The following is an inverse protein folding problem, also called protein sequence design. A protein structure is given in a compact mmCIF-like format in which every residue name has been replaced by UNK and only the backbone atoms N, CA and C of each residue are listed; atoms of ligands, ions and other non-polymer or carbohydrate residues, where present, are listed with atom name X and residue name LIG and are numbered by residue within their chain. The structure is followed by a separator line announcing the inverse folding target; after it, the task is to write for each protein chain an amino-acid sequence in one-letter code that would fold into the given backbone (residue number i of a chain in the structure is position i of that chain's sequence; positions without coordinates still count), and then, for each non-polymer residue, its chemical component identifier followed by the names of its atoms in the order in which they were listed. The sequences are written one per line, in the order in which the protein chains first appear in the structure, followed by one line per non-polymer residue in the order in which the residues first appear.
data_IF_508130707357
#
_entry.id   IF_508130707357
#
_cell.length_a   1.000
_cell.length_b   1.000
_cell.length_c   1.000
_cell.angle_alpha   90.00
_cell.angle_beta   90.00
_cell.angle_gamma   90.00
#
_symmetry.space_group_name_H-M   'P 1'
#
loop_
_entity.id
_entity.type
_entity.pdbx_description
1 polymer ?
#
# COMPACT_ATOMS: atom_id res chain seq x y z
N UNK A 1 -35.98 -8.84 78.40
CA UNK A 1 -35.13 -8.11 78.14
C UNK A 1 -34.35 -8.51 76.85
N UNK A 2 -35.33 -7.87 75.90
CA UNK A 2 -34.63 -8.27 74.40
C UNK A 2 -33.63 -6.69 74.07
N UNK A 3 -32.84 -7.21 73.56
CA UNK A 3 -31.70 -6.57 72.78
C UNK A 3 -31.86 -6.85 71.48
N UNK A 4 -32.43 -6.44 70.77
CA UNK A 4 -32.46 -6.03 69.15
C UNK A 4 -31.34 -6.10 68.50
N UNK A 5 -30.82 -7.01 67.28
CA UNK A 5 -29.87 -7.14 66.47
C UNK A 5 -30.21 -6.22 65.53
N UNK A 6 -29.65 -4.88 65.25
CA UNK A 6 -30.01 -4.09 64.21
C UNK A 6 -28.57 -4.13 62.83
N UNK A 7 -28.79 -5.38 62.29
CA UNK A 7 -28.10 -5.09 60.75
C UNK A 7 -27.87 -3.77 60.46
N UNK A 8 -26.49 -3.59 59.97
CA UNK A 8 -26.64 -1.89 59.41
C UNK A 8 -26.92 -2.64 57.75
N UNK A 9 -27.44 -1.43 56.85
CA UNK A 9 -27.90 -1.45 56.05
C UNK A 9 -26.57 -0.84 55.11
N UNK A 10 -26.34 -1.83 53.78
CA UNK A 10 -25.66 -1.72 52.85
C UNK A 10 -26.37 -0.60 51.82
N UNK A 11 -26.60 0.18 52.00
CA UNK A 11 -26.49 1.38 51.08
C UNK A 11 -25.11 1.75 50.38
N UNK A 12 -25.18 1.61 49.41
CA UNK A 12 -24.63 2.85 48.34
C UNK A 12 -23.55 1.99 47.22
N UNK A 13 -23.82 1.12 46.42
CA UNK A 13 -23.17 1.63 45.26
C UNK A 13 -23.39 2.30 44.66
N UNK A 14 -22.42 2.99 44.43
CA UNK A 14 -22.36 4.53 43.27
C UNK A 14 -22.31 3.78 41.92
N UNK A 15 -23.68 4.05 41.44
CA UNK A 15 -24.26 3.81 39.42
C UNK A 15 -22.99 3.72 39.33
N UNK A 16 -22.71 2.84 38.47
CA UNK A 16 -21.59 2.78 37.44
C UNK A 16 -22.52 4.22 36.30
N UNK A 17 -21.49 4.68 35.56
CA UNK A 17 -21.63 6.21 35.13
C UNK A 17 -22.47 5.26 33.40
N UNK A 18 -23.88 5.43 33.50
CA UNK A 18 -25.01 4.91 32.41
C UNK A 18 -24.99 5.81 31.16
N UNK A 19 -23.40 5.82 30.64
CA UNK A 19 -22.69 6.56 29.54
C UNK A 19 -22.36 5.75 28.40
N UNK A 20 -21.74 4.67 28.60
CA UNK A 20 -22.00 3.16 28.10
C UNK A 20 -23.43 3.11 26.79
N UNK A 21 -23.95 4.51 26.44
CA UNK A 21 -24.42 4.33 25.18
C UNK A 21 -23.67 4.03 23.97
N UNK A 22 -24.13 2.83 23.55
CA UNK A 22 -22.92 2.63 22.74
C UNK A 22 -23.90 2.94 21.39
N UNK A 23 -22.71 4.01 21.12
CA UNK A 23 -23.35 4.76 19.38
C UNK A 23 -23.19 3.42 18.43
N UNK A 24 -24.97 3.15 17.74
CA UNK A 24 -24.47 2.42 17.00
C UNK A 24 -23.51 3.11 15.68
N UNK A 25 -22.63 2.59 15.47
CA UNK A 25 -21.56 3.28 14.31
C UNK A 25 -21.92 2.81 13.61
N UNK A 26 -23.13 3.12 12.64
CA UNK A 26 -23.38 2.64 11.68
C UNK A 26 -22.42 3.76 10.84
N UNK A 27 -21.56 3.69 10.15
CA UNK A 27 -20.68 4.31 9.78
C UNK A 27 -21.09 4.77 8.36
N UNK A 28 -21.50 5.66 8.23
CA UNK A 28 -21.75 7.22 6.96
C UNK A 28 -20.59 6.61 5.85
N UNK A 29 -21.03 6.19 5.01
CA UNK A 29 -20.10 5.95 3.89
C UNK A 29 -20.08 7.00 3.09
N UNK A 30 -19.20 7.89 2.86
CA UNK A 30 -18.72 8.68 1.86
C UNK A 30 -18.42 8.12 0.59
N UNK A 31 -18.27 9.09 -0.96
CA UNK A 31 -18.17 8.99 -1.92
C UNK A 31 -17.68 10.26 -2.35
N UNK A 32 -16.67 10.05 -3.21
CA UNK A 32 -16.48 11.10 -3.93
C UNK A 32 -17.18 12.16 -5.19
N UNK A 33 -17.69 12.77 -5.41
CA UNK A 33 -18.69 13.19 -6.48
C UNK A 33 -18.38 12.78 -7.85
N UNK A 34 -18.87 12.39 -8.43
CA UNK A 34 -18.72 11.89 -10.01
C UNK A 34 -17.66 10.73 -10.07
N UNK A 35 -17.29 10.14 -8.55
CA UNK A 35 -16.95 8.47 -8.59
C UNK A 35 -17.64 7.77 -8.50
N UNK A 36 -16.24 6.85 -8.38
CA UNK A 36 -17.27 5.31 -7.00
C UNK A 36 -16.66 5.00 -6.50
N UNK A 37 -15.47 6.05 -6.35
CA UNK A 37 -14.94 5.73 -5.06
C UNK A 37 -15.36 5.97 -3.38
N UNK A 38 -15.60 5.03 -2.48
CA UNK A 38 -15.68 4.94 -1.34
C UNK A 38 -14.91 5.21 -0.49
N UNK A 39 -15.46 6.76 0.79
CA UNK A 39 -14.29 6.46 1.42
C UNK A 39 -14.90 6.21 3.10
N UNK A 40 -14.51 4.54 3.57
CA UNK A 40 -15.11 4.27 5.30
C UNK A 40 -14.43 5.15 5.72
N UNK A 41 -15.04 5.17 6.72
CA UNK A 41 -15.21 5.86 8.08
C UNK A 41 -14.71 4.87 8.90
N UNK A 42 -13.40 4.69 10.12
CA UNK A 42 -13.04 4.10 10.61
C UNK A 42 -14.23 3.77 11.74
N UNK A 43 -13.87 2.44 11.97
CA UNK A 43 -15.14 1.68 12.90
C UNK A 43 -14.84 1.93 14.32
N UNK A 44 -13.51 2.39 14.79
CA UNK A 44 -13.18 2.54 15.71
C UNK A 44 -12.45 3.96 16.24
N UNK A 45 -13.26 4.28 17.77
CA UNK A 45 -12.77 5.87 18.16
C UNK A 45 -11.02 6.49 18.51
N UNK A 46 -10.23 6.08 17.70
CA UNK A 46 -9.09 5.90 17.75
C UNK A 46 -8.42 6.30 16.24
N UNK A 47 -9.50 6.52 15.42
CA UNK A 47 -9.20 7.20 13.94
C UNK A 47 -9.76 8.35 13.58
N UNK A 48 -10.60 9.48 14.73
CA UNK A 48 -10.31 10.53 14.28
C UNK A 48 -9.52 11.51 13.57
N UNK A 49 -8.11 11.53 14.22
CA UNK A 49 -7.26 12.02 13.27
C UNK A 49 -7.03 12.10 11.95
N UNK A 50 -7.24 10.73 11.28
CA UNK A 50 -7.72 9.92 9.93
C UNK A 50 -8.82 10.80 8.86
N UNK A 51 -9.83 11.25 10.22
CA UNK A 51 -10.93 11.30 9.38
C UNK A 51 -10.50 13.07 8.91
N UNK A 52 -9.89 13.72 10.17
CA UNK A 52 -9.92 15.00 9.66
C UNK A 52 -8.61 15.77 9.19
N UNK A 53 -7.52 14.64 8.87
CA UNK A 53 -6.99 14.82 8.03
C UNK A 53 -7.23 14.44 6.61
N UNK A 54 -7.98 13.87 6.27
CA UNK A 54 -8.64 13.24 5.07
C UNK A 54 -9.42 14.40 4.81
N UNK A 55 -10.79 14.92 5.29
CA UNK A 55 -11.50 16.06 4.90
C UNK A 55 -10.62 17.42 4.79
N UNK A 56 -9.36 17.62 5.54
CA UNK A 56 -8.73 18.94 5.59
C UNK A 56 -8.00 18.73 3.68
N UNK A 57 -7.47 17.75 3.76
CA UNK A 57 -6.96 17.45 2.03
C UNK A 57 -7.87 17.64 1.61
N UNK A 58 -8.76 16.92 1.57
CA UNK A 58 -10.15 16.78 0.20
C UNK A 58 -10.66 18.08 -0.13
N UNK A 59 -10.91 19.12 0.98
CA UNK A 59 -11.41 20.45 0.83
C UNK A 59 -9.88 21.11 0.54
N UNK A 60 -9.11 21.07 0.73
CA UNK A 60 -7.97 21.97 0.44
C UNK A 60 -7.71 21.53 -1.60
N UNK A 61 -7.98 20.22 -1.78
CA UNK A 61 -7.98 20.27 -3.31
C UNK A 61 -9.25 20.30 -4.22
N UNK A 62 -10.36 21.18 -3.19
CA UNK A 62 -11.53 21.52 -3.96
C UNK A 62 -12.32 19.84 -4.08
N UNK A 63 -12.16 19.16 -3.43
CA UNK A 63 -13.00 17.82 -3.83
C UNK A 63 -14.35 17.73 -2.78
N UNK A 64 -15.60 18.06 -3.09
CA UNK A 64 -17.15 17.64 -2.93
C UNK A 64 -17.46 15.90 -2.58
N UNK A 65 -17.96 15.82 -1.81
CA UNK A 65 -18.43 14.52 -0.65
C UNK A 65 -19.54 14.30 -1.11
N UNK A 66 -20.42 13.21 -1.60
CA UNK A 66 -21.63 12.81 -1.12
C UNK A 66 -21.94 11.71 0.12
N UNK A 67 -22.64 12.03 0.75
CA UNK A 67 -23.03 10.73 2.08
C UNK A 67 -24.08 9.92 1.07
N UNK A 68 -23.58 8.82 1.10
CA UNK A 68 -24.32 7.68 0.62
C UNK A 68 -25.55 7.04 1.59
N UNK A 69 -26.35 6.95 1.16
CA UNK A 69 -27.70 6.28 2.12
C UNK A 69 -27.14 5.40 2.69
N UNK A 70 -27.78 5.26 4.50
CA UNK A 70 -27.03 3.63 4.96
C UNK A 70 -27.72 2.84 4.28
N UNK A 71 -26.67 1.92 4.13
CA UNK A 71 -27.61 0.33 3.77
C UNK A 71 -28.47 0.19 4.97
N UNK A 72 -29.46 -0.14 5.29
CA UNK A 72 -30.26 -0.80 6.36
C UNK A 72 -29.32 -2.18 6.37
N UNK A 73 -28.87 -1.74 8.05
CA UNK A 73 -28.23 -2.86 8.86
C UNK A 73 -29.32 -4.09 9.04
N UNK A 74 -29.18 -5.14 7.76
CA UNK A 74 -29.22 -6.52 8.05
C UNK A 74 -29.25 -6.79 9.40
N UNK A 75 -29.77 -7.50 10.15
CA UNK A 75 -29.42 -7.63 11.54
C UNK A 75 -28.39 -9.02 11.78
N UNK A 76 -27.36 -8.85 11.75
CA UNK A 76 -26.19 -9.81 11.62
C UNK A 76 -25.19 -9.15 12.99
N UNK A 77 -25.00 -10.26 13.50
CA UNK A 77 -24.20 -9.92 14.63
C UNK A 77 -22.88 -9.55 14.07
N UNK A 78 -21.63 -8.61 14.46
CA UNK A 78 -20.89 -7.92 14.13
C UNK A 78 -20.07 -8.75 14.48
N UNK A 79 -19.84 -9.22 13.23
CA UNK A 79 -18.20 -10.00 13.04
C UNK A 79 -17.53 -8.79 12.79
N UNK A 80 -16.75 -7.90 13.19
CA UNK A 80 -15.98 -6.96 12.83
C UNK A 80 -14.90 -7.50 11.45
N UNK A 81 -15.53 -8.15 10.53
CA UNK A 81 -14.35 -8.07 9.74
C UNK A 81 -14.88 -6.91 8.29
N UNK A 82 -14.24 -5.93 8.21
CA UNK A 82 -14.38 -4.98 7.14
C UNK A 82 -14.88 -5.55 5.95
N UNK A 83 -14.07 -7.16 5.49
CA UNK A 83 -14.57 -7.54 4.10
C UNK A 83 -15.81 -8.26 4.16
N UNK A 84 -16.71 -8.32 5.40
CA UNK A 84 -18.00 -8.27 5.13
C UNK A 84 -18.91 -7.02 5.27
N UNK A 85 -18.73 -5.80 4.89
CA UNK A 85 -19.09 -4.89 5.14
C UNK A 85 -19.42 -4.38 3.69
N UNK A 86 -18.32 -5.03 3.19
CA UNK A 86 -18.83 -4.74 1.70
C UNK A 86 -19.72 -5.16 1.15
N UNK A 87 -20.81 -4.82 1.13
CA UNK A 87 -22.20 -4.92 0.39
C UNK A 87 -22.36 -6.01 -0.09
N UNK A 88 -23.30 -6.73 -0.64
CA UNK A 88 -23.93 -7.57 -2.07
C UNK A 88 -23.94 -6.59 -3.11
N UNK A 89 -23.84 -5.18 -3.40
CA UNK A 89 -23.49 -4.58 -3.98
C UNK A 89 -22.03 -4.35 -4.27
N UNK A 90 -20.96 -4.69 -3.49
CA UNK A 90 -19.66 -5.21 -3.91
C UNK A 90 -18.45 -4.69 -5.22
N UNK A 91 -18.84 -3.45 -5.93
CA UNK A 91 -18.52 -3.12 -7.29
C UNK A 91 -17.21 -1.56 -6.66
N UNK A 92 -18.09 -0.84 -5.90
CA UNK A 92 -16.93 0.49 -5.25
C UNK A 92 -15.72 -0.06 -4.99
N UNK A 93 -14.81 0.84 -5.70
CA UNK A 93 -13.64 0.52 -4.54
C UNK A 93 -13.51 1.67 -3.73
N UNK A 94 -12.72 1.14 -2.83
CA UNK A 94 -12.55 1.29 -1.18
C UNK A 94 -11.60 1.88 -0.69
N UNK A 95 -11.18 3.25 0.15
CA UNK A 95 -10.45 3.82 0.78
C UNK A 95 -10.36 3.75 2.31
N UNK A 96 -9.72 2.56 2.70
CA UNK A 96 -9.02 2.58 4.25
C UNK A 96 -7.74 2.64 4.33
N UNK A 97 -6.81 3.56 4.60
CA UNK A 97 -5.50 3.40 4.85
C UNK A 97 -5.14 3.30 6.20
N UNK A 98 -5.66 3.29 7.14
CA UNK A 98 -5.62 3.07 8.43
C UNK A 98 -5.89 0.95 8.51
N UNK A 99 -6.18 1.02 7.96
CA UNK A 99 -6.31 -0.71 7.66
C UNK A 99 -4.90 -1.16 7.37
N UNK A 100 -4.04 -1.83 7.70
CA UNK A 100 -2.64 -1.84 7.85
C UNK A 100 -2.62 -3.78 7.92
N UNK A 101 -1.90 -4.05 6.54
CA UNK A 101 -1.79 -5.73 6.94
C UNK A 101 0.01 -5.73 7.04
N UNK A 102 0.03 -6.99 7.11
CA UNK A 102 1.22 -7.31 7.44
C UNK A 102 1.55 -8.79 6.27
N UNK A 103 2.72 -8.74 5.36
CA UNK A 103 3.27 -9.37 4.80
C UNK A 103 2.92 -10.42 5.41
N UNK A 104 3.26 -10.87 6.24
CA UNK A 104 2.77 -12.61 6.85
C UNK A 104 1.88 -12.83 6.81
N UNK A 105 0.57 -12.12 6.98
CA UNK A 105 -0.80 -12.44 6.18
C UNK A 105 -0.89 -13.40 5.38
N UNK A 106 0.02 -12.74 3.84
CA UNK A 106 0.20 -13.50 2.76
C UNK A 106 0.51 -15.37 2.87
N UNK A 107 1.47 -15.46 4.12
CA UNK A 107 1.89 -16.75 4.22
C UNK A 107 0.48 -17.48 4.60
N UNK A 108 0.02 -17.46 5.48
CA UNK A 108 -0.60 -18.16 6.37
C UNK A 108 -1.73 -18.15 6.00
N UNK A 109 -2.35 -17.47 4.80
CA UNK A 109 -3.99 -17.28 4.14
C UNK A 109 -5.22 -16.66 5.25
N UNK A 110 -4.15 -15.98 6.36
CA UNK A 110 -4.81 -14.95 7.26
C UNK A 110 -5.16 -13.60 6.55
N UNK A 111 -5.42 -13.33 5.21
CA UNK A 111 -5.66 -12.62 4.42
C UNK A 111 -7.39 -12.43 4.60
N UNK A 112 -8.44 -11.51 5.27
CA UNK A 112 -9.55 -11.32 5.01
C UNK A 112 -9.76 -11.78 3.59
N UNK A 113 -11.45 -12.33 3.79
CA UNK A 113 -11.78 -12.35 2.09
C UNK A 113 -12.12 -11.27 1.65
N UNK A 114 -10.90 -10.44 0.78
CA UNK A 114 -11.19 -9.44 0.11
C UNK A 114 -12.00 -9.85 -1.55
N UNK A 115 -13.14 -9.77 -1.43
CA UNK A 115 -13.67 -10.14 -2.87
C UNK A 115 -13.24 -9.50 -4.31
N UNK A 116 -12.99 -10.19 -4.69
CA UNK A 116 -12.59 -10.24 -6.13
C UNK A 116 -11.02 -9.36 -5.71
N UNK A 117 -10.33 -9.79 -4.55
CA UNK A 117 -9.25 -9.09 -4.90
C UNK A 117 -8.31 -9.91 -5.58
N UNK A 118 -7.48 -9.67 -6.39
CA UNK A 118 -6.62 -11.11 -7.23
C UNK A 118 -4.91 -10.78 -7.02
N UNK A 119 -4.57 -9.27 -6.29
CA UNK A 119 -3.14 -9.04 -6.33
C UNK A 119 -2.99 -7.84 -5.26
N UNK A 120 -1.71 -7.40 -4.75
CA UNK A 120 -1.48 -6.65 -4.37
C UNK A 120 -0.26 -5.58 -4.37
N UNK A 121 -0.21 -4.28 -4.88
CA UNK A 121 1.09 -3.68 -4.68
C UNK A 121 1.11 -2.23 -3.60
N UNK A 122 2.39 -2.42 -2.87
CA UNK A 122 2.42 -1.57 -1.41
C UNK A 122 4.19 -0.82 -2.46
N UNK A 123 3.37 0.53 -2.56
CA UNK A 123 4.83 1.39 -2.84
C UNK A 123 5.59 2.09 -1.81
N UNK A 124 6.89 2.12 -2.11
CA UNK A 124 7.93 2.70 -1.31
C UNK A 124 7.85 3.93 -2.33
N UNK A 125 8.30 5.28 -2.16
CA UNK A 125 8.62 6.59 -2.53
C UNK A 125 9.55 7.40 -1.62
N UNK A 126 10.76 7.40 -1.73
CA UNK A 126 11.67 8.17 -1.06
C UNK A 126 12.30 9.14 -1.42
N UNK A 127 12.29 10.09 -2.06
CA UNK A 127 13.17 11.32 -2.56
C UNK A 127 14.11 12.09 -1.09
N UNK A 128 15.20 11.47 -1.18
CA UNK A 128 16.40 12.12 -0.72
C UNK A 128 16.46 13.42 -0.42
N UNK A 129 16.25 14.51 0.52
CA UNK A 129 16.35 16.16 -0.01
C UNK A 129 17.60 16.60 -0.83
N UNK A 130 17.29 17.23 -1.52
CA UNK A 130 17.75 17.65 -3.41
C UNK A 130 19.26 17.99 -3.11
N UNK A 131 20.00 17.59 -1.93
CA UNK A 131 21.04 18.24 -1.54
C UNK A 131 22.19 17.42 -1.66
N UNK A 132 22.04 16.26 -1.35
CA UNK A 132 22.70 15.71 -0.74
C UNK A 132 22.59 14.26 -2.03
N UNK A 133 23.68 14.25 -2.70
CA UNK A 133 23.73 13.93 -4.43
C UNK A 133 24.27 12.25 -4.32
N UNK A 134 24.36 11.67 -3.33
CA UNK A 134 24.48 10.40 -2.79
C UNK A 134 23.36 9.33 -2.15
N UNK A 135 21.96 10.13 -1.90
CA UNK A 135 21.23 9.53 -1.31
C UNK A 135 20.12 9.12 -2.54
N UNK A 136 20.18 7.98 -2.96
CA UNK A 136 19.26 7.24 -4.11
C UNK A 136 18.09 7.60 -3.62
N UNK A 137 17.60 7.95 -4.63
CA UNK A 137 15.94 8.20 -4.76
C UNK A 137 15.11 6.55 -5.42
N UNK A 138 14.35 6.11 -4.27
CA UNK A 138 13.35 4.88 -4.40
C UNK A 138 11.77 5.20 -4.87
N UNK A 139 11.43 4.63 -6.20
CA UNK A 139 10.49 4.59 -6.39
C UNK A 139 10.05 3.03 -7.08
N UNK A 140 9.90 2.25 -5.70
CA UNK A 140 9.44 0.77 -6.37
C UNK A 140 7.77 0.48 -6.01
N UNK A 141 7.44 -0.09 -6.68
CA UNK A 141 6.34 -1.17 -6.36
C UNK A 141 6.47 -2.60 -5.83
N UNK A 142 5.79 -3.00 -4.82
CA UNK A 142 6.26 -4.24 -4.38
C UNK A 142 4.50 -4.90 -4.65
N UNK A 143 4.78 -5.72 -5.67
CA UNK A 143 4.00 -6.69 -6.30
C UNK A 143 3.50 -8.22 -5.86
N UNK A 144 2.22 -8.57 -5.20
CA UNK A 144 2.16 -9.68 -4.91
C UNK A 144 0.63 -10.50 -5.13
N UNK A 145 0.81 -11.82 -5.72
CA UNK A 145 -0.55 -12.05 -5.95
C UNK A 145 -1.30 -12.57 -4.72
N UNK A 146 -2.68 -12.81 -4.03
CA UNK A 146 -3.38 -12.84 -3.67
C UNK A 146 -3.55 -14.64 -3.10
N UNK A 147 -2.86 -14.77 -2.12
CA UNK A 147 -2.53 -16.50 -2.02
C UNK A 147 -4.10 -17.33 -2.69
N UNK A 148 -5.15 -17.18 -2.77
CA UNK A 148 -6.05 -17.82 -3.62
C UNK A 148 -6.16 -17.63 -4.52
N UNK A 149 -4.80 -17.16 -5.46
CA UNK A 149 -4.90 -16.47 -6.95
C UNK A 149 -3.54 -17.42 -7.53
N UNK A 150 -3.01 -18.23 -6.54
CA UNK A 150 -1.76 -18.94 -6.62
C UNK A 150 -2.52 -20.56 -6.96
N UNK A 151 -1.59 -20.74 -8.10
CA UNK A 151 -1.90 -22.92 -7.76
C UNK A 151 -0.45 -23.34 -7.17
N UNK A 152 -0.24 -24.46 -6.46
CA UNK A 152 0.54 -25.13 -5.96
C UNK A 152 1.77 -25.51 -7.57
N UNK A 153 2.84 -25.21 -7.15
CA UNK A 153 3.84 -26.15 -8.07
C UNK A 153 3.74 -27.67 -8.83
N UNK A 154 4.58 -27.90 -9.61
CA UNK A 154 4.46 -29.05 -9.70
C UNK A 154 4.82 -29.99 -8.50
N UNK A 155 5.98 -29.53 -7.66
CA UNK A 155 6.21 -30.20 -6.53
C UNK A 155 5.44 -30.05 -5.32
N UNK A 156 4.17 -29.19 -5.83
CA UNK A 156 3.52 -29.58 -4.20
C UNK A 156 3.52 -28.06 -3.31
N UNK A 157 4.52 -27.31 -3.25
CA UNK A 157 5.54 -27.36 -1.80
C UNK A 157 4.85 -24.85 -1.96
N UNK A 158 5.05 -24.73 -3.37
CA UNK A 158 4.98 -23.31 -3.40
C UNK A 158 4.42 -22.82 -4.33
N UNK A 159 3.87 -21.65 -4.11
CA UNK A 159 3.16 -20.72 -4.57
C UNK A 159 3.05 -20.02 -6.09
N UNK A 160 2.31 -20.60 -7.08
CA UNK A 160 2.79 -19.63 -8.64
C UNK A 160 1.52 -19.31 -8.67
N UNK A 161 1.78 -17.99 -9.09
CA UNK A 161 0.65 -17.42 -9.65
C UNK A 161 -0.37 -17.78 -10.97
N UNK A 162 -1.69 -17.25 -11.17
CA UNK A 162 -1.93 -17.98 -12.21
C UNK A 162 -2.10 -16.89 -13.38
N UNK A 163 -2.20 -17.38 -14.16
CA UNK A 163 -1.43 -16.55 -15.58
C UNK A 163 -2.31 -15.24 -15.58
N UNK A 164 -3.60 -15.32 -15.48
CA UNK A 164 -4.47 -14.57 -15.76
C UNK A 164 -3.84 -12.91 -14.76
N UNK A 165 -3.57 -13.35 -13.51
CA UNK A 165 -2.83 -12.19 -12.33
C UNK A 165 -1.37 -11.54 -12.69
N UNK A 166 -0.76 -12.88 -13.74
CA UNK A 166 0.74 -12.82 -13.69
C UNK A 166 0.48 -11.53 -14.62
N UNK A 167 -0.48 -11.75 -15.61
CA UNK A 167 -0.47 -10.49 -16.72
C UNK A 167 -1.36 -9.14 -16.77
N UNK A 168 -1.60 -9.42 -15.31
CA UNK A 168 -2.77 -8.07 -14.56
C UNK A 168 -1.48 -7.09 -13.76
N UNK A 169 -0.41 -8.09 -13.09
CA UNK A 169 0.46 -7.40 -12.24
C UNK A 169 1.68 -6.58 -12.98
N UNK A 170 2.16 -7.67 -14.60
CA UNK A 170 2.56 -6.81 -15.63
C UNK A 170 2.17 -5.97 -16.28
N UNK A 171 1.14 -6.00 -16.55
CA UNK A 171 0.45 -4.59 -16.99
C UNK A 171 0.16 -3.39 -16.09
N UNK A 172 -0.10 -3.69 -15.28
CA UNK A 172 -0.03 -2.64 -13.79
C UNK A 172 1.23 -1.81 -14.01
N UNK A 173 2.13 -2.54 -14.09
CA UNK A 173 3.67 -2.18 -13.80
C UNK A 173 3.73 -1.69 -15.04
N UNK A 174 3.27 -1.79 -16.34
CA UNK A 174 3.68 -1.04 -17.53
C UNK A 174 2.73 0.52 -17.65
N UNK A 175 1.47 -0.20 -17.32
CA UNK A 175 0.37 1.39 -17.08
C UNK A 175 1.63 2.72 -16.08
N UNK A 176 2.44 2.13 -15.24
CA UNK A 176 3.06 3.13 -14.23
C UNK A 176 4.44 3.35 -14.97
N UNK A 177 4.78 3.14 -15.86
CA UNK A 177 5.99 3.38 -16.54
C UNK A 177 7.10 2.53 -16.52
N UNK A 178 6.89 1.70 -15.50
CA UNK A 178 8.22 0.77 -14.54
C UNK A 178 8.64 -0.36 -15.61
N UNK A 179 10.31 0.29 -16.04
CA UNK A 179 10.67 -0.68 -17.09
C UNK A 179 11.59 -1.42 -16.29
N UNK A 180 11.87 -1.71 -14.99
CA UNK A 180 12.84 -2.75 -14.53
C UNK A 180 11.89 -3.50 -13.68
N UNK A 181 11.63 -4.59 -14.19
CA UNK A 181 11.25 -5.72 -13.40
C UNK A 181 11.84 -6.66 -12.69
N UNK A 182 11.33 -7.43 -11.36
CA UNK A 182 12.21 -8.57 -10.95
C UNK A 182 11.44 -9.16 -10.58
N UNK A 183 11.31 -10.62 -10.72
CA UNK A 183 10.53 -11.82 -10.28
C UNK A 183 11.03 -12.41 -8.98
N UNK A 184 11.12 -12.63 -8.03
CA UNK A 184 11.43 -13.67 -7.61
C UNK A 184 10.69 -14.65 -7.00
N UNK A 185 11.29 -15.66 -6.94
CA UNK A 185 10.68 -16.98 -6.49
C UNK A 185 11.94 -17.68 -5.88
N UNK A 186 11.18 -19.27 -5.33
CA UNK A 186 11.75 -20.07 -4.56
C UNK A 186 12.89 -20.75 -6.06
N UNK A 187 14.35 -21.28 -6.09
CA UNK A 187 15.48 -21.74 -6.94
C UNK A 187 14.54 -22.32 -7.73
N UNK A 188 14.10 -23.93 -7.41
CA UNK A 188 13.25 -24.81 -8.27
C UNK A 188 12.40 -24.19 -9.01
N UNK A 189 11.68 -23.07 -8.77
CA UNK A 189 10.33 -22.61 -9.63
C UNK A 189 11.23 -21.63 -10.82
N UNK A 190 12.20 -21.03 -10.81
CA UNK A 190 12.59 -20.37 -12.02
C UNK A 190 12.05 -20.92 -13.40
N UNK A 191 12.10 -21.97 -13.43
CA UNK A 191 11.99 -22.66 -15.20
C UNK A 191 10.29 -22.63 -15.15
N UNK A 192 9.73 -22.95 -14.21
CA UNK A 192 8.18 -22.70 -14.46
C UNK A 192 7.77 -21.57 -14.56
N UNK A 193 8.49 -20.75 -13.39
CA UNK A 193 7.94 -18.64 -13.99
C UNK A 193 8.38 -18.23 -15.30
N UNK A 194 9.59 -18.57 -16.07
CA UNK A 194 10.06 -18.45 -17.07
C UNK A 194 9.24 -19.28 -18.21
N UNK A 195 8.86 -20.17 -18.21
CA UNK A 195 7.46 -20.74 -18.85
C UNK A 195 6.76 -19.81 -18.81
N UNK A 196 5.93 -19.75 -17.85
CA UNK A 196 4.73 -19.00 -17.25
C UNK A 196 4.61 -17.46 -17.94
N UNK A 197 5.78 -16.86 -17.70
CA UNK A 197 5.94 -15.47 -18.79
C UNK A 197 5.64 -15.23 -20.02
N UNK A 198 6.55 -16.41 -20.84
CA UNK A 198 6.62 -16.86 -22.31
C UNK A 198 4.73 -16.94 -22.66
N UNK A 199 4.19 -17.40 -21.39
CA UNK A 199 2.62 -17.40 -22.12
C UNK A 199 1.80 -15.98 -21.73
N UNK A 200 2.05 -15.10 -20.40
CA UNK A 200 2.10 -14.26 -20.10
C UNK A 200 1.82 -12.97 -20.92
N UNK A 201 2.69 -12.95 -21.70
CA UNK A 201 3.11 -12.15 -22.99
C UNK A 201 4.62 -11.64 -23.95
N UNK A 202 4.12 -12.53 -24.58
CA UNK A 202 5.14 -12.40 -25.93
C UNK A 202 5.60 -11.72 -26.49
N UNK A 203 5.06 -9.97 -25.95
CA UNK A 203 5.63 -9.25 -26.51
C UNK A 203 6.65 -8.00 -25.41
N UNK A 204 6.78 -8.96 -24.09
CA UNK A 204 7.45 -8.12 -23.32
C UNK A 204 8.69 -7.67 -23.49
N UNK A 205 9.27 -8.18 -24.50
CA UNK A 205 10.80 -8.07 -24.87
C UNK A 205 10.86 -6.92 -26.42
N UNK A 206 9.72 -6.58 -26.93
CA UNK A 206 9.52 -5.76 -27.64
C UNK A 206 9.41 -3.97 -27.25
N UNK A 207 8.79 -4.06 -25.61
CA UNK A 207 8.15 -2.70 -24.93
C UNK A 207 9.39 -2.34 -24.73
N UNK A 208 10.44 -2.22 -24.11
CA UNK A 208 12.03 -2.13 -23.48
C UNK A 208 11.41 -2.47 -22.05
N UNK A 209 10.95 -3.48 -21.51
CA UNK A 209 10.90 -3.71 -20.28
C UNK A 209 12.02 -4.34 -19.86
N UNK A 210 12.69 -4.08 -18.96
CA UNK A 210 14.17 -5.58 -18.58
C UNK A 210 13.10 -6.17 -17.13
N UNK A 211 13.35 -7.86 -17.74
CA UNK A 211 12.65 -8.16 -16.70
C UNK A 211 13.72 -9.42 -16.44
N UNK A 212 13.78 -9.71 -14.81
CA UNK A 212 14.82 -10.66 -14.27
C UNK A 212 13.70 -11.51 -13.67
N UNK A 213 14.24 -12.77 -13.36
CA UNK A 213 13.67 -13.90 -12.58
C UNK A 213 15.12 -14.16 -11.73
N UNK A 214 14.70 -13.81 -10.65
CA UNK A 214 15.73 -14.44 -9.47
C UNK A 214 15.21 -15.58 -8.98
N UNK A 215 15.96 -16.19 -8.21
CA UNK A 215 15.93 -17.18 -6.98
C UNK A 215 15.54 -15.67 -5.67
N UNK A 216 14.98 -16.34 -4.21
CA UNK A 216 15.16 -15.34 -3.04
C UNK A 216 16.63 -15.31 -2.66
N UNK A 217 17.30 -16.40 -2.94
CA UNK A 217 19.05 -16.53 -2.57
C UNK A 217 19.83 -15.47 -3.51
N UNK A 218 19.21 -15.32 -4.76
CA UNK A 218 20.13 -14.52 -6.02
C UNK A 218 19.71 -13.02 -5.39
N UNK A 219 18.45 -12.76 -4.85
CA UNK A 219 17.90 -11.56 -4.86
C UNK A 219 18.02 -10.44 -3.14
N UNK A 220 18.51 -11.49 -2.43
CA UNK A 220 19.16 -11.08 -1.22
C UNK A 220 20.13 -9.92 -1.01
N UNK A 221 21.68 -9.81 -1.58
CA UNK A 221 22.49 -8.95 -1.92
C UNK A 221 22.00 -7.64 -2.66
N UNK A 222 21.41 -8.13 -3.79
CA UNK A 222 20.70 -6.94 -4.34
C UNK A 222 19.86 -5.86 -3.93
N UNK A 223 18.95 -6.35 -3.39
CA UNK A 223 17.73 -6.02 -2.42
C UNK A 223 18.16 -4.92 -1.25
N UNK A 224 19.40 -5.47 -0.24
CA UNK A 224 19.81 -4.69 0.62
C UNK A 224 21.13 -3.32 -0.10
N UNK A 225 21.93 -3.92 -1.44
CA UNK A 225 22.81 -2.94 -1.56
C UNK A 225 22.62 -1.89 -2.53
N UNK A 226 21.50 -2.33 -3.47
CA UNK A 226 20.89 -1.56 -4.66
C UNK A 226 19.57 -2.20 -5.14
N UNK A 227 18.70 -1.30 -3.64
CA UNK A 227 17.22 -1.31 -3.65
C UNK A 227 16.57 -0.90 -5.25
N UNK A 228 17.16 0.43 -5.52
CA UNK A 228 16.61 1.06 -6.63
C UNK A 228 17.35 0.32 -8.40
N UNK A 229 17.61 -0.89 -8.22
CA UNK A 229 18.14 -1.29 -9.03
C UNK A 229 17.02 -1.79 -10.13
N UNK A 230 15.64 -1.90 -9.34
CA UNK A 230 14.42 -2.11 -10.10
C UNK A 230 12.68 -1.55 -9.98
N UNK A 231 12.18 -1.14 -10.73
CA UNK A 231 11.31 -0.13 -10.51
C UNK A 231 10.03 -1.16 -9.91
N UNK A 232 10.06 -2.36 -10.00
CA UNK A 232 9.15 -3.17 -9.80
C UNK A 232 9.57 -4.41 -8.99
N UNK A 233 9.01 -5.11 -8.10
CA UNK A 233 9.22 -6.29 -7.83
C UNK A 233 8.39 -6.96 -7.60
N UNK A 234 7.87 -8.26 -8.29
CA UNK A 234 7.03 -9.54 -7.99
C UNK A 234 7.17 -10.68 -7.45
N UNK A 235 6.98 -10.54 -6.00
CA UNK A 235 7.58 -11.63 -4.88
C UNK A 235 6.08 -12.21 -4.62
N UNK A 236 6.36 -13.72 -4.56
CA UNK A 236 5.64 -15.05 -4.49
C UNK A 236 4.97 -14.47 -3.13
N UNK A 237 3.63 -15.10 -2.72
CA UNK A 237 3.15 -14.25 -1.38
C UNK A 237 3.41 -15.22 0.07
N UNK A 238 4.26 -16.21 -0.39
CA UNK A 238 5.34 -16.83 1.03
C UNK A 238 6.61 -15.88 0.55
N UNK A 239 7.34 -15.00 -0.07
CA UNK A 239 8.41 -14.48 -0.11
C UNK A 239 8.30 -13.07 0.30
N UNK A 240 6.85 -12.36 0.09
CA UNK A 240 6.59 -11.03 0.78
C UNK A 240 6.90 -10.49 1.76
N UNK A 241 7.14 -11.54 2.60
CA UNK A 241 7.85 -11.23 4.19
C UNK A 241 9.18 -10.58 3.82
N UNK A 242 9.78 -11.77 3.41
CA UNK A 242 11.51 -11.30 3.30
C UNK A 242 12.17 -10.20 2.50
N UNK A 243 11.22 -10.30 1.34
CA UNK A 243 11.47 -8.84 0.57
C UNK A 243 11.10 -7.62 0.75
N UNK A 244 10.12 -7.52 1.43
CA UNK A 244 9.91 -6.42 2.44
C UNK A 244 10.67 -5.66 3.54
N UNK A 245 11.09 -7.11 3.94
CA UNK A 245 12.00 -6.66 5.34
C UNK A 245 12.85 -6.18 4.98
N UNK A 246 13.58 -6.68 4.19
CA UNK A 246 15.32 -6.60 2.81
C UNK A 246 14.97 -5.10 2.56
N UNK A 247 13.92 -4.91 2.11
CA UNK A 247 13.58 -3.05 1.27
C UNK A 247 13.51 -2.41 2.55
N UNK A 248 12.76 -2.38 3.55
CA UNK A 248 12.74 -1.63 5.11
C UNK A 248 13.75 -1.49 5.04
N UNK A 249 14.76 -2.51 5.49
CA UNK A 249 16.17 -2.40 6.07
C UNK A 249 17.09 -1.22 5.07
N UNK A 250 16.65 -1.60 3.85
CA UNK A 250 18.12 -0.97 2.61
C UNK A 250 17.57 0.36 2.70
N UNK A 251 15.91 0.65 2.52
CA UNK A 251 15.58 1.85 1.95
C UNK A 251 15.58 3.05 3.28
N UNK A 252 15.30 2.43 5.12
CA UNK A 252 15.19 2.89 5.75
C UNK A 252 13.90 3.68 6.20
N UNK A 253 12.83 3.29 5.05
CA UNK A 253 11.32 3.74 4.84
C UNK A 253 10.46 2.22 6.31
N UNK A 254 10.54 2.85 7.53
CA UNK A 254 9.85 2.20 8.49
C UNK A 254 8.43 2.39 8.77
N UNK A 255 8.35 3.15 8.47
CA UNK A 255 6.84 3.72 8.54
C UNK A 255 5.23 2.84 7.46
N UNK A 256 4.42 2.75 7.86
CA UNK A 256 3.85 1.91 6.81
C UNK A 256 3.64 2.22 5.25
N UNK A 257 3.55 1.44 4.45
CA UNK A 257 3.81 1.80 2.91
C UNK A 257 2.02 2.14 2.10
N UNK A 258 1.85 3.25 1.54
CA UNK A 258 0.22 2.78 1.06
C UNK A 258 0.31 1.46 0.19
N UNK A 259 -0.74 0.72 0.24
CA UNK A 259 -1.08 -0.25 -0.25
C UNK A 259 -2.38 -0.36 -1.49
N UNK A 260 -1.99 -1.05 -2.04
CA UNK A 260 -3.58 -1.39 -3.24
C UNK A 260 -3.84 -2.68 -3.54
N UNK A 261 -5.10 -3.09 -3.22
CA UNK A 261 -5.79 -4.33 -3.60
C UNK A 261 -6.47 -4.40 -5.16
N UNK A 262 -6.20 -5.11 -6.25
CA UNK A 262 -6.79 -4.95 -7.05
C UNK A 262 -7.32 -6.07 -7.73
N UNK A 263 -8.75 -6.42 -8.11
CA UNK A 263 -9.05 -7.51 -8.88
C UNK A 263 -9.07 -7.04 -10.33
N UNK A 264 -8.07 -7.46 -10.87
CA UNK A 264 -7.86 -7.75 -12.33
C UNK A 264 -7.36 -6.47 -12.95
N UNK A 265 -8.01 -5.70 -13.49
CA UNK A 265 -8.05 -4.48 -13.62
C UNK A 265 -8.48 -2.98 -12.61
N UNK A 266 -9.18 -3.37 -11.75
CA UNK A 266 -10.13 -2.57 -10.89
C UNK A 266 -9.01 -2.37 -9.77
N UNK A 267 -9.40 -0.90 -9.45
CA UNK A 267 -9.02 -1.14 -7.86
C UNK A 267 -10.20 -1.28 -7.38
N UNK A 268 -9.27 -2.54 -5.74
CA UNK A 268 -10.90 -3.05 -4.81
C UNK A 268 -10.70 -2.08 -3.87
N UNK A 269 -9.70 -1.72 -3.17
CA UNK A 269 -8.91 -0.89 -1.79
C UNK A 269 -7.88 -0.71 -1.60
N UNK A 270 -8.17 0.60 -1.06
CA UNK A 270 -6.26 1.50 -0.77
C UNK A 270 -6.25 1.58 0.62
N UNK A 271 -5.27 0.57 1.10
CA UNK A 271 -4.93 0.35 2.38
C UNK A 271 -3.49 0.31 2.79
N UNK A 272 -2.82 0.21 3.94
CA UNK A 272 -1.49 0.27 4.31
C UNK A 272 -0.73 -1.23 4.37
N UNK A 273 0.42 -1.21 4.20
CA UNK A 273 0.85 -2.73 4.31
C UNK A 273 2.47 -1.80 5.46
N UNK A 274 2.60 -2.98 6.85
CA UNK A 274 3.88 -2.57 7.77
C UNK A 274 4.25 -4.03 8.42
N UNK A 275 5.59 -4.32 8.15
CA UNK A 275 6.24 -4.93 8.60
C UNK A 275 5.88 -5.77 10.09
N UNK A 276 5.63 -4.30 10.91
CA UNK A 276 4.88 -4.49 11.93
C UNK A 276 3.24 -4.43 12.45
N UNK A 277 2.99 -5.86 13.35
CA UNK A 277 2.21 -5.84 13.48
C UNK A 277 1.12 -4.67 14.36
N UNK A 278 0.17 -3.68 13.23
CA UNK A 278 -0.26 -2.47 14.13
C UNK A 278 -1.50 -2.87 14.96
N UNK A 279 -1.37 -3.48 16.30
CA UNK A 279 -2.65 -4.38 16.66
C UNK A 279 -3.16 -3.56 17.62
N UNK A 280 -2.62 -2.14 17.68
CA UNK A 280 -3.11 -0.81 18.04
C UNK A 280 -3.55 0.02 17.22
N UNK A 281 -4.27 0.96 16.94
CA UNK A 281 -4.71 2.04 15.77
C UNK A 281 -3.41 2.64 15.25
N UNK A 282 -3.37 2.41 14.21
CA UNK A 282 -2.19 3.01 13.37
C UNK A 282 -2.33 4.62 13.85
N UNK A 283 -1.49 5.48 14.32
CA UNK A 283 -1.50 6.87 14.24
C UNK A 283 -1.53 7.32 12.73
N UNK A 284 -1.90 8.47 12.76
CA UNK A 284 -1.99 9.18 11.62
C UNK A 284 -0.66 9.61 10.69
N UNK A 285 -0.03 8.49 10.01
CA UNK A 285 0.93 9.31 9.28
C UNK A 285 0.57 10.40 7.91
N UNK A 286 0.96 11.46 7.83
CA UNK A 286 0.57 12.02 7.02
C UNK A 286 1.16 12.01 5.77
N UNK A 287 2.24 11.75 5.91
CA UNK A 287 2.56 11.16 4.45
C UNK A 287 1.96 9.57 3.76
N UNK A 288 1.80 8.79 5.00
CA UNK A 288 1.05 7.69 4.22
C UNK A 288 -0.32 8.00 3.68
N UNK A 289 -1.27 8.74 4.48
CA UNK A 289 -2.11 9.55 4.00
C UNK A 289 -2.19 10.42 2.68
N UNK A 290 -1.73 11.02 2.40
CA UNK A 290 -1.21 11.96 1.24
C UNK A 290 -0.65 10.84 0.10
N UNK A 291 0.11 9.30 0.42
CA UNK A 291 0.60 8.58 -0.76
C UNK A 291 -0.96 7.73 -1.18
N UNK A 292 -1.76 7.28 0.12
CA UNK A 292 -2.80 6.76 -0.62
C UNK A 292 -3.69 7.42 -1.23
N UNK A 293 -4.22 8.57 -0.55
CA UNK A 293 -5.00 9.33 -1.22
C UNK A 293 -4.88 9.46 -2.24
N UNK A 294 -3.42 10.03 -2.87
CA UNK A 294 -3.15 10.14 -4.80
C UNK A 294 -3.72 8.99 -5.03
N UNK A 295 -2.82 7.94 -4.70
CA UNK A 295 -3.22 6.54 -5.30
C UNK A 295 -5.03 6.49 -5.60
N UNK A 296 -5.67 6.41 -4.63
CA UNK A 296 -7.05 6.64 -4.73
C UNK A 296 -7.61 7.33 -5.84
N UNK A 297 -7.33 8.52 -5.74
CA UNK A 297 -7.53 9.82 -6.99
C UNK A 297 -7.03 9.57 -8.12
N UNK A 298 -6.20 8.98 -8.61
CA UNK A 298 -5.77 8.12 -9.69
C UNK A 298 -6.24 7.71 -9.85
N UNK A 299 -6.93 6.45 -9.35
CA UNK A 299 -7.87 4.82 -9.89
C UNK A 299 -9.74 5.87 -9.89
N UNK A 300 -9.65 6.82 -9.36
CA UNK A 300 -10.96 7.58 -9.08
C UNK A 300 -10.68 8.22 -11.12
N UNK A 301 -9.48 8.39 -11.27
CA UNK A 301 -9.65 9.26 -12.77
C UNK A 301 -9.54 10.69 -12.35
N UNK A 302 -9.03 11.01 -11.41
CA UNK A 302 -9.01 12.41 -10.98
C UNK A 302 -7.40 12.81 -10.93
N UNK A 303 -6.58 12.55 -11.86
CA UNK A 303 -5.01 12.49 -12.27
C UNK A 303 -4.54 13.90 -11.95
N UNK A 304 -4.80 15.13 -12.45
CA UNK A 304 -4.24 16.17 -11.98
C UNK A 304 -4.16 16.77 -10.49
N UNK A 305 -5.00 16.16 -10.11
CA UNK A 305 -5.97 16.21 -8.36
C UNK A 305 -4.56 15.96 -7.72
N UNK A 306 -4.41 14.16 -7.85
CA UNK A 306 -3.50 13.48 -7.24
C UNK A 306 -1.86 14.04 -7.80
N UNK A 307 -1.88 14.34 -8.69
CA UNK A 307 -0.29 14.95 -8.85
C UNK A 307 -0.33 16.56 -8.22
N UNK A 308 -1.44 17.14 -8.26
CA UNK A 308 -1.02 18.55 -7.38
C UNK A 308 -0.81 18.02 -5.69
N UNK A 309 -1.79 16.97 -5.35
CA UNK A 309 -1.27 16.23 -4.04
C UNK A 309 -0.29 15.62 -3.64
N UNK A 310 0.55 15.10 -4.73
CA UNK A 310 1.63 14.44 -4.30
C UNK A 310 3.19 15.61 -4.46
N UNK A 311 2.38 16.64 -5.56
CA UNK A 311 3.78 17.84 -5.43
C UNK A 311 3.48 18.52 -4.53
N UNK A 312 2.74 18.62 -3.52
CA UNK A 312 2.47 19.43 -2.75
C UNK A 312 3.31 18.51 -1.14
N UNK A 313 3.36 17.34 -0.95
CA UNK A 313 4.31 16.18 -0.63
C UNK A 313 5.84 16.29 -1.29
N UNK A 314 6.05 16.30 -2.36
CA UNK A 314 7.34 16.17 -2.52
C UNK A 314 8.30 17.46 -2.41
N UNK A 315 7.64 18.62 -2.38
CA UNK A 315 8.06 19.91 -2.66
C UNK A 315 8.20 19.86 -0.65
N UNK A 316 7.70 19.46 -0.15
CA UNK A 316 7.99 19.66 1.61
C UNK A 316 9.52 18.25 1.67
N UNK A 317 9.56 17.46 0.91
CA UNK A 317 10.45 16.12 1.43
C UNK A 317 11.38 17.02 0.85
N UNK A 318 11.69 17.78 -0.37
CA UNK A 318 12.61 18.44 -1.19
C UNK A 318 13.20 19.83 -0.05
N UNK A 319 12.66 20.02 1.02
CA UNK A 319 12.77 20.68 2.16
C UNK A 319 13.36 20.29 3.62
N UNK A 320 13.48 18.67 3.12
CA UNK A 320 13.56 18.20 4.04
C UNK A 320 12.53 18.02 5.59
N UNK A 321 11.81 17.95 5.04
CA UNK A 321 10.41 17.75 5.74
C UNK A 321 9.91 16.43 5.86
N UNK A 322 9.76 15.90 6.38
CA UNK A 322 9.10 14.30 6.79
C UNK A 322 8.59 14.05 7.91
N UNK A 323 7.46 13.17 7.57
CA UNK A 323 6.94 12.20 8.55
C UNK A 323 7.58 11.14 9.82
N UNK A 324 7.52 11.19 10.90
CA UNK A 324 8.05 9.82 11.36
C UNK A 324 8.09 8.47 10.73
N UNK A 325 9.42 7.79 10.90
CA UNK A 325 9.81 6.56 10.01
C UNK A 325 9.86 6.58 8.74
N UNK A 326 10.19 7.63 7.90
CA UNK A 326 10.76 8.55 6.50
C UNK A 326 11.76 9.49 6.66
N UNK A 327 12.77 8.60 6.10
CA UNK A 327 14.16 9.23 5.80
C UNK A 327 14.55 9.87 7.09
N UNK A 328 14.86 8.87 8.23
CA UNK A 328 15.46 9.24 9.22
C UNK A 328 16.58 9.41 9.65
N UNK A 329 17.45 9.12 8.64
CA UNK A 329 19.39 9.04 9.16
C UNK A 329 19.87 10.25 8.14
N UNK A 330 19.25 11.39 7.78
CA UNK A 330 19.66 12.90 7.59
C UNK A 330 19.62 13.28 8.40
N UNK A 331 21.16 14.36 8.73
CA UNK A 331 20.96 15.38 10.19
C UNK A 331 20.18 16.09 10.42
N UNK A 332 19.55 16.96 8.67
CA UNK A 332 18.76 17.87 8.29
C UNK A 332 17.73 17.46 8.06
N UNK A 333 16.26 17.07 8.98
CA UNK A 333 15.38 16.55 8.52
C UNK A 333 14.24 17.02 9.45
N UNK A 334 13.47 17.89 9.42
CA UNK A 334 12.51 18.51 10.73
C UNK A 334 11.69 17.50 10.60
N UNK A 335 11.18 17.05 11.54
CA UNK A 335 10.70 15.66 11.83
C UNK A 335 9.17 16.03 12.15
N UNK A 336 8.08 15.69 11.49
CA UNK A 336 6.63 16.61 11.93
C UNK A 336 5.39 15.46 11.98
N UNK A 337 5.11 16.06 13.03
CA UNK A 337 3.43 15.06 13.67
C UNK A 337 2.36 15.27 12.22
N UNK A 338 2.08 13.99 11.80
CA UNK A 338 0.70 13.70 10.50
C UNK A 338 0.31 14.93 10.46
N UNK A 339 -0.56 15.45 11.69
CA UNK A 339 -1.64 16.70 11.57
C UNK A 339 -0.61 17.92 11.36
N UNK A 340 0.47 18.42 11.86
CA UNK A 340 0.98 19.25 11.26
C UNK A 340 1.99 18.92 9.92
N UNK A 341 2.13 17.76 9.42
CA UNK A 341 2.73 17.75 8.14
C UNK A 341 1.29 18.14 7.26
N UNK A 342 0.19 17.55 7.68
CA UNK A 342 -1.31 17.96 6.75
C UNK A 342 -1.11 18.99 6.50
N UNK A 343 -0.92 20.11 7.99
CA UNK A 343 -0.99 21.18 7.91
C UNK A 343 -0.17 22.19 6.87
N UNK A 344 1.20 22.01 6.26
CA UNK A 344 2.16 22.27 6.13
C UNK A 344 1.70 22.07 4.03
N UNK A 345 1.10 20.70 3.92
CA UNK A 345 0.82 20.18 2.55
C UNK A 345 -0.49 21.16 2.37
N UNK A 346 -1.40 21.41 2.91
CA UNK A 346 -2.59 22.50 2.34
C UNK A 346 -2.26 23.84 2.52
N UNK A 347 -0.91 24.34 3.23
CA UNK A 347 -0.63 25.62 2.86
C UNK A 347 0.03 26.04 1.89
N UNK A 348 0.31 25.07 0.61
CA UNK A 348 1.24 25.05 -0.56
C UNK A 348 2.48 25.77 0.04
N UNK A 349 3.00 24.84 0.91
CA UNK A 349 4.25 25.79 1.57
C UNK A 349 5.24 25.16 0.44
N UNK A 350 6.17 25.99 -0.30
CA UNK A 350 7.16 25.82 -1.35
C UNK A 350 6.65 25.93 -2.85
N UNK A 351 5.45 26.34 -2.90
CA UNK A 351 5.25 26.38 -4.41
C UNK A 351 5.97 27.50 -5.28
N UNK A 352 6.85 28.33 -4.64
CA UNK A 352 7.22 28.73 -5.54
C UNK A 352 9.09 28.10 -5.90
N UNK A 353 9.23 27.24 -5.90
CA UNK A 353 9.97 26.28 -5.83
C UNK A 353 10.63 26.01 -7.33
N UNK A 354 11.90 26.95 -8.05
CA UNK A 354 11.42 26.74 -9.57
C UNK A 354 12.08 24.98 -10.02
N UNK A 355 12.67 24.22 -8.77
CA UNK A 355 13.35 22.72 -8.98
C UNK A 355 12.20 21.63 -9.76
N UNK A 356 12.46 21.18 -10.74
CA UNK A 356 11.29 20.04 -11.47
C UNK A 356 11.15 19.34 -10.13
N UNK A 357 10.13 18.89 -9.67
CA UNK A 357 9.81 17.48 -8.64
C UNK A 357 10.21 16.52 -9.54
N UNK A 358 10.72 15.02 -8.70
CA UNK A 358 10.77 13.72 -9.90
C UNK A 358 9.19 13.74 -9.34
N UNK A 359 8.82 12.76 -10.41
CA UNK A 359 8.05 12.40 -11.18
C UNK A 359 7.34 10.87 -10.12
N UNK A 360 6.25 10.87 -9.46
CA UNK A 360 6.01 9.21 -9.25
C UNK A 360 5.45 8.82 -10.33
N UNK A 361 6.16 7.62 -10.65
CA UNK A 361 5.72 6.48 -11.93
C UNK A 361 4.58 6.02 -11.32
N UNK A 362 4.08 5.64 -9.79
CA UNK A 362 2.64 5.30 -9.79
C UNK A 362 1.15 6.66 -10.39
N UNK A 363 1.63 7.48 -10.74
CA UNK A 363 1.18 8.82 -10.84
C UNK A 363 1.81 9.13 -12.21
N UNK A 364 2.54 9.13 -13.07
CA UNK A 364 2.63 9.08 -14.33
C UNK A 364 1.20 8.84 -15.31
N UNK A 365 1.11 10.21 -15.86
CA UNK A 365 0.46 9.93 -17.26
C UNK A 365 0.42 8.61 -17.74
N UNK A 366 0.14 8.41 -18.42
CA UNK A 366 0.40 7.26 -19.61
C UNK A 366 0.70 8.14 -20.82
N UNK A 367 2.03 8.59 -21.36
CA UNK A 367 2.30 9.43 -22.04
C UNK A 367 1.70 8.54 -23.41
N UNK A 368 1.12 8.86 -24.24
CA UNK A 368 0.32 8.48 -25.36
C UNK A 368 1.89 7.44 -26.32
N UNK A 369 1.53 6.44 -26.22
CA UNK A 369 2.92 5.78 -27.21
C UNK A 369 4.14 6.52 -27.61
N UNK A 370 4.94 7.51 -26.58
CA UNK A 370 6.35 6.95 -27.31
C UNK A 370 7.52 5.87 -27.63
N UNK A 371 7.30 5.60 -28.32
CA UNK A 371 7.64 4.31 -28.51
C UNK A 371 9.21 4.27 -27.91
N UNK A 372 9.82 3.67 -26.82
CA UNK A 372 11.12 3.28 -26.44
C UNK A 372 11.39 2.39 -27.29
N UNK A 373 11.64 2.15 -28.37
CA UNK A 373 12.56 1.36 -29.13
C UNK A 373 13.95 1.51 -28.71
N UNK A 374 14.19 0.57 -27.67
CA UNK A 374 15.87 0.15 -27.44
C UNK A 374 16.22 -1.28 -27.43
N UNK A 375 16.95 -1.78 -28.09
CA UNK A 375 16.51 -3.20 -28.04
C UNK A 375 16.93 -3.83 -26.53
N UNK A 376 16.12 -5.05 -26.31
CA UNK A 376 16.14 -5.77 -25.17
C UNK A 376 17.34 -6.60 -24.94
N UNK A 377 17.99 -6.84 -24.01
CA UNK A 377 18.80 -7.73 -23.71
C UNK A 377 17.62 -8.72 -22.71
N UNK A 378 17.82 -9.68 -22.99
CA UNK A 378 17.12 -10.61 -21.89
C UNK A 378 18.57 -11.43 -21.57
N UNK A 379 19.30 -11.03 -20.80
CA UNK A 379 20.12 -11.91 -19.46
C UNK A 379 19.54 -12.43 -18.70
N UNK A 380 19.74 -14.10 -19.56
CA UNK A 380 19.27 -15.18 -18.45
C UNK A 380 20.79 -15.30 -17.36
N UNK A 381 21.25 -14.76 -16.57
CA UNK A 381 21.63 -15.29 -15.63
C UNK A 381 21.91 -16.46 -15.78
N UNK A 382 22.29 -17.16 -16.03
CA UNK A 382 22.98 -18.36 -16.02
C UNK A 382 23.48 -18.82 -14.41
N UNK A 383 23.21 -19.77 -13.69
CA UNK A 383 23.86 -20.19 -12.80
C UNK A 383 25.28 -19.94 -12.96
N UNK A 384 26.00 -19.48 -12.42
CA UNK A 384 27.81 -20.41 -12.49
C UNK A 384 28.05 -21.75 -11.91
N UNK A 385 28.39 -22.76 -12.79
CA UNK A 385 28.70 -23.69 -12.46
C UNK A 385 29.70 -23.70 -11.26
N UNK A 386 29.08 -24.30 -9.99
CA UNK A 386 30.56 -24.15 -8.70
C UNK A 386 31.39 -25.08 -9.20
N UNK A 387 32.71 -24.54 -9.63
CA UNK A 387 34.01 -25.06 -9.28
C UNK A 387 34.39 -26.48 -8.29
N UNK A 388 34.51 -27.51 -8.32
CA UNK A 388 34.65 -28.51 -7.29
C UNK A 388 36.08 -28.14 -7.51
N UNK A 389 36.36 -27.55 -5.87
CA UNK A 389 37.05 -27.86 -5.14
C UNK A 389 37.95 -29.03 -4.86
N UNK A 390 38.85 -28.98 -5.99
CA UNK A 390 40.06 -30.40 -5.46
C UNK A 390 40.67 -30.29 -4.15
#
# INVERSE_FOLDING_TARGET
MDKANQKPGLNGHPGLPTAFRRRQTGGTSLRLVGTRLQLKEPADCGHDDWNAGREKLLTWLGIELEQLPRAKAAGFKQVAHWAMSSSAAGTAPEFAPWHCFTPVAFQNGGLPGLPRAEWAASYIIDHGPGQVARLRTLDLALMSPHPAMCVADEGGAAPMPRLAVLKAMIGAARRETRCKLAIIVHAHQRNAMAKLLLLADRGLTREGITLEILSIEDALAPLLAEPDRWDAIIAMPDLRSIVMALLVQSSGVTSPWPMVWHGGRNLVLVASESLEQCGKSLGLDGSLLVHALALALRHAGLMPVAQRLYGAWARLRARGVVTEGRGARAPYVNRLEGAAFIDLVCGDVGADTARPLQEWRALAALRAEQSCVKPVRLSLVAARPSVPHS
#
